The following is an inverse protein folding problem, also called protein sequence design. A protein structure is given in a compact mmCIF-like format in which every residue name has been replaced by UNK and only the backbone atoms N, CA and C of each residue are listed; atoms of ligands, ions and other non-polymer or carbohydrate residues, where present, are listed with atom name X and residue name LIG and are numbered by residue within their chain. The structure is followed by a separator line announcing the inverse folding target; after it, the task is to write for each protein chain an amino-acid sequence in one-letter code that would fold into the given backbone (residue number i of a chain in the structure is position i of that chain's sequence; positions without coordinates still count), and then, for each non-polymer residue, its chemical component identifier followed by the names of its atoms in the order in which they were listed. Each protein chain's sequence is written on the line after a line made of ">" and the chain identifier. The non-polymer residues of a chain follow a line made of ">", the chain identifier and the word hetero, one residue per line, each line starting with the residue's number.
data_IF_499145747456
#
_entry.id   IF_499145747456
#
_cell.length_a   1.000
_cell.length_b   1.000
_cell.length_c   1.000
_cell.angle_alpha   90.00
_cell.angle_beta   90.00
_cell.angle_gamma   90.00
#
_symmetry.space_group_name_H-M   'P 1'
#
loop_
_entity.id
_entity.type
_entity.pdbx_description
1 polymer ?
#
# COMPACT_ATOMS: atom_id res chain seq x y z
N UNK A 1 77.70 -3.24 -40.01
CA UNK A 1 76.78 -4.59 -39.99
C UNK A 1 76.31 -4.83 -39.09
N UNK A 2 75.33 -4.46 -38.60
CA UNK A 2 73.85 -4.33 -37.36
C UNK A 2 73.57 -4.97 -37.06
N UNK A 3 73.65 -5.48 -35.82
CA UNK A 3 72.70 -6.92 -35.42
C UNK A 3 71.79 -6.12 -34.19
N UNK A 4 69.99 -6.33 -34.72
CA UNK A 4 69.39 -6.43 -33.57
C UNK A 4 69.25 -7.20 -32.78
N UNK A 5 68.78 -6.52 -31.60
CA UNK A 5 68.08 -7.45 -30.29
C UNK A 5 67.45 -7.04 -29.28
N UNK A 6 66.03 -6.74 -29.84
CA UNK A 6 64.99 -7.30 -28.94
C UNK A 6 65.10 -6.68 -27.46
N UNK A 7 64.41 -6.16 -26.83
CA UNK A 7 64.07 -6.26 -25.85
C UNK A 7 62.84 -7.24 -25.99
N UNK A 8 62.73 -8.00 -24.66
CA UNK A 8 61.60 -9.24 -24.46
C UNK A 8 60.26 -8.26 -23.28
N UNK A 9 59.60 -7.84 -24.37
CA UNK A 9 58.45 -7.61 -23.23
C UNK A 9 57.60 -8.90 -22.88
N UNK A 10 57.24 -9.22 -21.43
CA UNK A 10 56.38 -9.92 -20.95
C UNK A 10 54.87 -9.85 -20.64
N UNK A 11 54.33 -9.90 -21.79
CA UNK A 11 53.24 -10.16 -21.39
C UNK A 11 52.18 -10.78 -20.33
N UNK A 12 52.05 -10.32 -19.32
CA UNK A 12 51.23 -11.23 -18.35
C UNK A 12 49.70 -11.08 -18.60
N UNK A 13 48.97 -11.91 -19.13
CA UNK A 13 47.89 -12.44 -19.37
C UNK A 13 47.03 -12.44 -18.18
N UNK A 14 45.72 -11.67 -17.30
CA UNK A 14 45.11 -11.75 -16.34
C UNK A 14 44.03 -12.00 -17.18
N UNK A 15 43.85 -13.90 -16.74
CA UNK A 15 42.75 -13.82 -17.11
C UNK A 15 41.53 -13.30 -16.32
N UNK A 16 40.68 -12.37 -17.21
CA UNK A 16 38.78 -12.76 -15.88
C UNK A 16 38.35 -13.57 -15.10
N UNK A 17 38.77 -13.57 -14.01
CA UNK A 17 38.04 -15.14 -13.17
C UNK A 17 36.50 -14.53 -13.24
N UNK A 18 35.67 -15.00 -13.88
CA UNK A 18 34.31 -15.11 -13.76
C UNK A 18 33.68 -14.66 -13.07
N UNK A 19 33.87 -13.20 -12.10
CA UNK A 19 32.81 -13.16 -10.71
C UNK A 19 31.20 -13.06 -11.35
N UNK A 20 30.78 -14.81 -11.26
CA UNK A 20 29.31 -14.60 -10.91
C UNK A 20 29.57 -14.17 -9.83
N UNK A 21 28.59 -12.88 -9.02
CA UNK A 21 27.51 -12.12 -8.73
C UNK A 21 26.79 -13.00 -8.87
N UNK A 22 26.98 -14.08 -7.51
CA UNK A 22 25.38 -14.99 -7.88
C UNK A 22 24.42 -13.61 -6.32
N UNK A 23 23.57 -13.12 -7.42
CA UNK A 23 22.86 -12.40 -7.19
C UNK A 23 21.54 -13.26 -6.87
N UNK A 24 22.51 -14.02 -5.42
CA UNK A 24 20.62 -14.83 -4.43
C UNK A 24 19.59 -13.42 -4.91
N UNK A 25 18.87 -13.55 -5.84
CA UNK A 25 17.51 -12.59 -5.73
C UNK A 25 16.99 -13.74 -5.04
N UNK A 26 17.23 -12.80 -3.20
CA UNK A 26 15.90 -13.61 -2.39
C UNK A 26 14.70 -13.21 -2.96
N UNK A 27 14.05 -14.17 -3.54
CA UNK A 27 12.40 -14.41 -3.58
C UNK A 27 12.10 -14.68 -2.17
N UNK A 28 12.13 -12.80 -1.64
CA UNK A 28 10.99 -12.79 -0.55
C UNK A 28 9.78 -12.91 -1.14
N UNK A 29 9.41 -14.27 -1.11
CA UNK A 29 7.51 -14.74 -0.80
C UNK A 29 7.21 -13.88 0.40
N UNK A 30 7.03 -12.67 0.18
CA UNK A 30 6.32 -12.26 1.50
C UNK A 30 4.65 -13.09 1.45
N UNK A 31 5.14 -13.87 2.89
CA UNK A 31 3.68 -14.21 3.34
C UNK A 31 2.30 -12.94 3.08
N UNK A 32 1.58 -13.68 2.54
CA UNK A 32 0.39 -12.86 1.83
C UNK A 32 0.30 -11.82 1.93
N UNK A 33 0.43 -11.66 0.13
CA UNK A 33 0.58 -10.05 -0.48
C UNK A 33 -0.48 -9.20 0.39
N UNK A 34 0.00 -8.58 1.03
CA UNK A 34 -0.34 -7.40 1.59
C UNK A 34 -0.56 -6.35 0.55
N UNK A 35 -0.96 -5.84 0.07
CA UNK A 35 -1.00 -4.65 -0.79
C UNK A 35 -0.94 -3.40 0.17
N UNK A 36 0.37 -2.59 0.14
CA UNK A 36 0.65 -1.64 1.06
C UNK A 36 -0.32 -0.10 0.85
N UNK A 37 -0.93 -0.19 1.72
CA UNK A 37 -2.09 1.37 1.45
C UNK A 37 -1.08 1.75 2.78
N UNK A 38 -1.23 3.60 2.56
CA UNK A 38 -0.94 4.20 3.85
C UNK A 38 -1.97 5.57 3.59
N UNK A 39 -2.09 6.38 4.59
CA UNK A 39 -3.35 7.86 4.66
C UNK A 39 -1.96 8.68 4.45
N UNK A 40 -2.35 9.38 3.50
CA UNK A 40 -2.04 11.30 3.82
C UNK A 40 -2.82 12.36 4.48
N UNK A 41 -2.98 12.63 5.56
CA UNK A 41 -3.77 13.14 6.40
C UNK A 41 -3.15 14.63 7.07
N UNK A 42 -3.89 15.57 6.64
CA UNK A 42 -3.30 17.05 6.88
C UNK A 42 -1.43 17.69 6.70
N UNK A 43 -0.81 16.67 5.42
CA UNK A 43 0.48 16.41 5.17
C UNK A 43 1.30 15.41 5.85
N UNK A 44 0.69 14.72 6.66
CA UNK A 44 1.28 13.20 7.60
C UNK A 44 0.78 12.14 7.08
N UNK A 45 1.67 11.42 6.92
CA UNK A 45 1.64 10.31 6.36
C UNK A 45 1.57 9.38 7.36
N UNK A 46 0.76 7.91 7.26
CA UNK A 46 -0.30 7.22 8.34
C UNK A 46 -0.54 5.64 8.12
N UNK A 47 0.43 4.93 8.47
CA UNK A 47 0.46 3.52 8.11
C UNK A 47 -0.37 2.43 8.75
N UNK A 48 -0.49 1.63 8.31
CA UNK A 48 -1.58 0.28 8.95
C UNK A 48 -1.07 0.27 10.41
N UNK A 49 -1.95 0.26 10.95
CA UNK A 49 -2.26 0.05 12.74
C UNK A 49 -1.57 1.40 13.33
N UNK A 50 -1.17 2.19 12.62
CA UNK A 50 -0.32 3.42 12.82
C UNK A 50 -1.89 3.84 13.64
N UNK A 51 -1.74 4.43 14.99
CA UNK A 51 -2.42 5.95 15.29
C UNK A 51 -2.00 7.44 14.51
N UNK A 52 -3.07 7.88 14.08
CA UNK A 52 -2.89 9.03 13.67
C UNK A 52 -3.80 10.22 14.19
N UNK A 53 -2.85 11.79 13.86
CA UNK A 53 -3.76 12.77 14.41
C UNK A 53 -4.53 13.27 13.37
N UNK A 54 -5.73 14.44 13.46
CA UNK A 54 -5.98 14.45 12.47
C UNK A 54 -7.71 15.57 12.36
N UNK A 55 -7.18 16.91 12.31
CA UNK A 55 -8.35 18.00 12.62
C UNK A 55 -9.67 17.60 11.64
N UNK A 56 -10.79 18.38 12.32
CA UNK A 56 -12.07 18.11 11.07
C UNK A 56 -11.96 19.46 10.16
N UNK A 57 -12.47 19.03 8.92
CA UNK A 57 -11.65 19.36 7.67
C UNK A 57 -10.61 18.84 7.00
N UNK A 58 -9.90 18.18 7.71
CA UNK A 58 -8.64 17.81 6.87
C UNK A 58 -8.78 16.86 6.14
N UNK A 59 -8.14 16.61 4.80
CA UNK A 59 -8.72 16.18 3.81
C UNK A 59 -7.43 14.35 3.72
N UNK A 60 -8.63 13.18 3.73
CA UNK A 60 -7.76 12.05 3.83
C UNK A 60 -7.21 11.72 2.55
N UNK A 61 -6.50 11.41 2.18
CA UNK A 61 -5.74 10.50 0.53
C UNK A 61 -5.47 9.66 0.86
N UNK A 62 -5.51 8.57 -0.15
CA UNK A 62 -5.35 7.33 0.15
C UNK A 62 -4.15 6.90 -0.85
N UNK A 63 -3.40 6.45 -0.40
CA UNK A 63 -2.12 6.10 -1.41
C UNK A 63 -1.83 4.54 -1.57
N UNK A 64 -1.40 3.95 -2.44
CA UNK A 64 -1.47 2.95 -2.59
C UNK A 64 -0.16 2.24 -3.77
N UNK A 65 -0.20 0.78 -3.38
CA UNK A 65 0.61 0.32 -4.63
C UNK A 65 0.62 -1.08 -5.05
N UNK A 66 -0.26 -1.38 -6.22
CA UNK A 66 -0.46 -3.06 -6.42
C UNK A 66 -0.26 -2.82 -7.78
N UNK A 67 -0.02 -4.65 -8.01
CA UNK A 67 0.15 -5.31 -9.27
C UNK A 67 -0.55 -5.49 -10.07
N UNK A 68 -1.87 -5.50 -9.28
CA UNK A 68 -3.27 -5.84 -9.30
C UNK A 68 -3.88 -4.49 -9.68
N UNK A 69 -5.10 -4.39 -10.74
CA UNK A 69 -6.45 -3.69 -9.74
C UNK A 69 -7.20 -4.43 -8.88
N UNK A 70 -7.40 -3.17 -8.07
CA UNK A 70 -8.21 -3.24 -6.86
C UNK A 70 -9.31 -2.49 -6.54
N UNK A 71 -10.26 -3.29 -6.10
CA UNK A 71 -11.91 -3.22 -5.99
C UNK A 71 -11.95 -2.94 -4.01
N UNK A 72 -12.51 -1.88 -3.98
CA UNK A 72 -11.98 -0.81 -2.94
C UNK A 72 -13.26 -0.29 -2.12
N UNK A 73 -13.17 -0.54 -0.94
CA UNK A 73 -14.57 -0.06 -0.06
C UNK A 73 -14.10 1.15 1.14
N UNK A 74 -13.61 2.01 1.54
CA UNK A 74 -13.65 3.08 2.50
C UNK A 74 -14.66 2.76 3.98
N UNK A 75 -14.85 2.56 4.91
CA UNK A 75 -15.44 2.46 5.75
C UNK A 75 -14.98 3.14 6.86
N UNK A 76 -15.89 3.82 8.42
CA UNK A 76 -15.21 4.39 9.24
C UNK A 76 -16.41 4.08 10.29
N UNK A 77 -15.62 3.94 11.64
CA UNK A 77 -16.36 4.20 13.04
C UNK A 77 -15.87 5.08 13.88
N UNK A 78 -16.66 6.25 13.97
CA UNK A 78 -16.52 6.69 15.27
C UNK A 78 -16.53 6.45 16.85
N UNK A 79 -15.81 7.02 17.54
CA UNK A 79 -16.76 6.81 19.14
C UNK A 79 -17.97 6.24 19.21
N UNK A 80 -18.34 5.42 19.41
CA UNK A 80 -19.85 4.47 19.62
C UNK A 80 -20.40 4.71 18.71
N UNK A 81 -20.01 4.95 17.53
CA UNK A 81 -20.76 5.04 16.48
C UNK A 81 -21.13 3.52 15.63
N UNK A 82 -22.08 3.90 14.77
CA UNK A 82 -22.37 2.04 13.82
C UNK A 82 -21.20 2.27 12.44
N UNK A 83 -20.87 1.21 12.34
CA UNK A 83 -19.77 1.32 11.19
C UNK A 83 -20.62 1.71 9.96
N UNK A 84 -19.93 2.48 9.28
CA UNK A 84 -20.23 3.39 8.13
C UNK A 84 -19.82 3.58 6.84
N UNK A 85 -20.23 3.65 5.30
CA UNK A 85 -19.09 3.37 4.53
C UNK A 85 -18.99 5.18 3.96
N UNK A 86 -18.12 5.65 3.71
CA UNK A 86 -17.96 6.66 3.35
C UNK A 86 -18.42 6.97 1.97
N UNK A 87 -18.53 5.81 0.70
CA UNK A 87 -18.68 5.75 -0.48
C UNK A 87 -20.13 5.23 -0.72
N UNK A 88 -21.14 5.69 0.40
CA UNK A 88 -22.55 5.61 0.29
C UNK A 88 -23.34 6.28 -0.84
N UNK A 89 -24.17 5.53 -1.75
CA UNK A 89 -24.84 4.25 -1.39
C UNK A 89 -24.44 3.43 -2.51
N UNK A 90 -22.62 3.30 -3.31
CA UNK A 90 -22.76 2.37 -3.95
C UNK A 90 -22.60 0.63 -3.13
N UNK A 91 -23.40 0.29 -3.74
CA UNK A 91 -23.60 -1.15 -3.28
C UNK A 91 -22.43 -2.14 -3.58
N UNK A 92 -21.37 -1.65 -4.36
CA UNK A 92 -20.26 -1.79 -5.10
C UNK A 92 -19.13 -1.43 -4.51
N UNK A 93 -18.12 -2.40 -4.67
CA UNK A 93 -16.55 -1.70 -4.58
C UNK A 93 -16.43 -0.59 -5.62
N UNK A 94 -15.78 0.29 -5.28
CA UNK A 94 -14.73 1.14 -6.69
C UNK A 94 -13.61 0.47 -7.07
N UNK A 95 -13.24 0.78 -8.18
CA UNK A 95 -12.22 0.42 -9.08
C UNK A 95 -10.79 1.09 -9.11
N UNK A 96 -9.82 0.90 -8.96
CA UNK A 96 -8.56 1.33 -8.50
C UNK A 96 -7.31 0.58 -9.69
N UNK A 97 -6.41 1.23 -10.41
CA UNK A 97 -5.88 0.58 -11.51
C UNK A 97 -4.38 0.39 -10.71
N UNK A 98 -4.42 -0.65 -11.41
CA UNK A 98 -2.80 -1.55 -10.71
C UNK A 98 -2.07 -0.70 -11.03
N UNK A 99 -1.19 -0.48 -10.25
CA UNK A 99 0.43 0.89 -10.23
C UNK A 99 1.69 -0.14 -9.81
N UNK A 100 2.47 0.09 -10.44
CA UNK A 100 3.61 -0.16 -9.94
C UNK A 100 4.87 0.51 -9.02
N UNK A 101 4.18 1.75 -9.02
CA UNK A 101 4.60 2.76 -8.16
C UNK A 101 3.39 3.42 -7.27
N UNK A 102 3.71 3.95 -6.19
CA UNK A 102 3.15 4.60 -5.49
C UNK A 102 2.12 5.95 -6.30
N UNK A 103 0.98 5.87 -5.74
CA UNK A 103 -0.15 6.31 -6.73
C UNK A 103 -1.18 7.12 -5.01
N UNK A 104 -1.28 7.99 -5.32
CA UNK A 104 -2.59 8.11 -4.84
C UNK A 104 -4.47 8.05 -6.03
N UNK A 105 -5.25 7.54 -4.80
CA UNK A 105 -6.22 7.30 -5.38
C UNK A 105 -6.99 8.44 -5.80
N UNK A 106 -8.18 8.65 -6.66
CA UNK A 106 -8.62 9.67 -7.27
C UNK A 106 -9.49 10.02 -6.03
N UNK A 107 -9.85 9.05 -5.17
CA UNK A 107 -10.53 9.17 -3.65
C UNK A 107 -10.92 10.12 -2.90
N UNK A 108 -10.96 10.76 -2.33
CA UNK A 108 -10.44 11.56 -1.45
C UNK A 108 -12.16 12.26 -0.24
N UNK A 109 -11.26 11.85 1.26
CA UNK A 109 -12.33 11.93 2.40
C UNK A 109 -12.60 12.93 3.02
N UNK A 110 -13.53 14.13 3.32
CA UNK A 110 -12.62 14.64 4.31
C UNK A 110 -13.80 14.64 5.90
N UNK A 111 -12.88 14.43 6.77
CA UNK A 111 -13.07 14.27 7.95
C UNK A 111 -14.49 15.35 8.57
N UNK A 112 -14.75 14.43 9.26
CA UNK A 112 -16.54 15.29 9.83
C UNK A 112 -15.78 16.13 10.82
N UNK A 113 -16.68 17.06 11.97
CA UNK A 113 -16.31 17.87 13.09
C UNK A 113 -16.64 16.90 14.08
N UNK A 114 -17.18 15.88 13.97
CA UNK A 114 -17.85 15.37 15.63
C UNK A 114 -17.65 14.15 15.98
N UNK A 115 -16.13 13.79 15.76
CA UNK A 115 -15.62 12.59 16.53
C UNK A 115 -14.79 13.11 17.36
N UNK A 116 -13.73 12.21 18.47
CA UNK A 116 -12.70 12.26 19.18
C UNK A 116 -12.03 11.48 18.95
N UNK A 117 -12.41 9.92 18.08
CA UNK A 117 -11.72 9.31 17.55
C UNK A 117 -12.40 8.30 16.62
N UNK A 118 -11.86 8.28 15.56
CA UNK A 118 -11.92 7.14 14.36
C UNK A 118 -11.66 5.90 13.57
N UNK A 119 -11.64 5.09 13.04
CA UNK A 119 -11.53 3.97 12.81
C UNK A 119 -11.97 4.00 11.33
N UNK A 120 -10.73 3.96 10.81
CA UNK A 120 -11.01 4.02 8.68
C UNK A 120 -10.91 2.55 8.69
N UNK A 121 -11.25 1.83 7.82
CA UNK A 121 -11.04 0.76 7.21
C UNK A 121 -11.27 0.59 5.64
N UNK A 122 -9.73 0.59 5.33
CA UNK A 122 -9.58 0.07 3.59
C UNK A 122 -9.74 -1.46 3.51
N UNK A 123 -10.92 -1.28 2.98
CA UNK A 123 -11.07 -3.44 2.52
C UNK A 123 -11.12 -3.32 0.74
N UNK A 124 -10.47 -3.98 0.58
CA UNK A 124 -10.22 -4.52 -0.60
C UNK A 124 -10.10 -5.62 -1.17
N UNK A 125 -10.14 -6.25 -2.27
CA UNK A 125 -9.65 -7.70 -2.80
C UNK A 125 -9.28 -7.10 -4.57
N UNK A 126 -8.96 -8.51 -5.42
CA UNK A 126 -8.82 -8.42 -6.60
C UNK A 126 -9.85 -8.30 -7.54
N UNK A 127 -10.70 -8.92 -7.44
CA UNK A 127 -12.40 -9.14 -8.11
C UNK A 127 -13.28 -7.79 -7.16
N UNK A 128 -14.18 -8.05 -7.39
CA UNK A 128 -15.33 -6.91 -7.09
C UNK A 128 -16.17 -7.58 -6.04
N UNK A 129 -16.38 -6.75 -5.21
CA UNK A 129 -17.23 -7.22 -3.93
C UNK A 129 -18.35 -5.85 -3.40
N UNK A 130 -19.89 -6.74 -3.05
CA UNK A 130 -20.59 -5.73 -2.37
C UNK A 130 -20.12 -5.34 -1.18
N UNK A 131 -21.16 -4.15 -0.94
CA UNK A 131 -20.93 -3.97 0.35
C UNK A 131 -21.34 -4.54 1.55
N UNK A 132 -22.55 -5.36 1.40
CA UNK A 132 -22.55 -6.58 2.68
C UNK A 132 -21.25 -7.54 2.85
N UNK A 133 -20.61 -7.90 1.60
CA UNK A 133 -19.41 -8.71 1.50
C UNK A 133 -18.26 -8.04 2.80
N UNK A 134 -18.39 -6.70 2.20
CA UNK A 134 -17.22 -6.00 2.91
C UNK A 134 -17.59 -5.62 4.11
N UNK A 135 -18.64 -5.46 4.46
CA UNK A 135 -19.57 -5.23 6.17
C UNK A 135 -19.50 -6.44 6.70
N UNK A 136 -19.61 -7.73 6.14
CA UNK A 136 -19.19 -8.95 6.83
C UNK A 136 -17.82 -9.43 7.11
N UNK A 137 -16.53 -9.33 6.22
CA UNK A 137 -15.52 -8.92 6.39
C UNK A 137 -14.81 -8.12 7.73
N UNK A 138 -15.34 -7.17 7.93
CA UNK A 138 -15.57 -6.07 9.05
C UNK A 138 -15.59 -6.29 10.43
N UNK A 139 -16.90 -7.38 10.03
CA UNK A 139 -17.79 -7.97 11.46
C UNK A 139 -17.27 -9.36 11.71
N UNK A 140 -15.93 -9.77 10.77
CA UNK A 140 -15.33 -11.00 11.79
C UNK A 140 -15.55 -12.30 10.83
N UNK A 141 -16.70 -12.37 10.40
CA UNK A 141 -17.74 -13.16 9.06
C UNK A 141 -16.28 -13.32 8.27
N UNK A 142 -16.57 -14.37 7.58
CA UNK A 142 -15.43 -15.40 6.56
C UNK A 142 -16.11 -14.73 5.48
N UNK A 143 -15.03 -13.97 4.67
CA UNK A 143 -15.39 -13.29 3.30
C UNK A 143 -14.30 -13.64 2.30
N UNK A 144 -14.47 -14.56 1.39
CA UNK A 144 -12.85 -15.48 0.79
C UNK A 144 -12.49 -14.16 -0.01
N UNK A 145 -11.12 -14.17 -0.36
CA UNK A 145 -10.59 -13.06 -1.48
C UNK A 145 -10.45 -11.51 -0.36
N UNK A 146 -11.83 -11.12 0.51
CA UNK A 146 -11.65 -9.69 0.80
C UNK A 146 -10.42 -9.35 1.85
N UNK A 147 -9.86 -8.65 1.74
CA UNK A 147 -8.61 -8.04 2.55
C UNK A 147 -9.26 -6.52 3.51
N UNK A 148 -8.69 -6.40 4.42
CA UNK A 148 -8.91 -4.90 5.48
C UNK A 148 -7.49 -5.13 6.22
N UNK A 149 -7.18 -3.58 5.70
CA UNK A 149 -6.38 -2.37 6.78
C UNK A 149 -6.66 -1.58 7.33
N UNK A 150 -6.72 -1.20 8.84
CA UNK A 150 -6.70 -0.04 9.91
C UNK A 150 -5.85 0.65 9.88
N UNK A 151 -6.65 2.28 10.25
CA UNK A 151 -6.30 3.31 10.64
C UNK A 151 -6.80 3.70 11.71
N UNK A 152 -6.76 4.34 13.25
CA UNK A 152 -6.65 4.62 13.82
C UNK A 152 -6.40 6.39 13.86
N UNK A 153 -7.66 6.97 13.98
CA UNK A 153 -7.47 8.33 14.50
C UNK A 153 -8.00 8.95 16.28
N UNK A 154 -7.00 9.94 16.33
CA UNK A 154 -7.56 11.12 17.66
C UNK A 154 -7.26 12.28 16.91
N UNK A 155 -8.49 13.06 17.15
CA UNK A 155 -8.85 14.64 16.91
C UNK A 155 -8.01 15.57 17.74
N UNK A 156 -6.95 16.19 16.79
CA UNK A 156 -6.13 17.23 16.95
C UNK A 156 -7.36 17.86 17.66
N UNK A 157 -7.09 18.75 19.12
CA UNK A 157 -7.21 19.93 19.74
C UNK A 157 -7.17 20.91 19.15
#
# INVERSE_FOLDING_TARGET
>A
MGLCLLAGAVLVLFRPESLSVDSSESDFTAKGASVPFFLTVGGNDIQPDQSGTASAGDTMNFVYRSLAGLHVQIWYQDDGGALQSYLAPSNSSSSWKAASAWREANQKVVLSSDWNKESVWIVWSDHGFTSQEAKKALEGGRADGIQKTVFHFTRSR
#
